data_IF_795070894675
#
_entry.id   IF_795070894675
#
_cell.length_a   1.000
_cell.length_b   1.000
_cell.length_c   1.000
_cell.angle_alpha   90.00
_cell.angle_beta   90.00
_cell.angle_gamma   90.00
#
_symmetry.space_group_name_H-M   'P 1'
#
loop_
_entity.id
_entity.type
_entity.pdbx_description
1 polymer ?
#
# COMPACT_ATOMS: atom_id res chain seq x y z
N UNK A 1 -110.23 102.72 -10.76
CA UNK A 1 -110.30 104.07 -9.69
C UNK A 1 -109.51 103.43 -8.50
N UNK A 2 -108.59 105.15 -8.63
CA UNK A 2 -107.81 104.93 -7.11
C UNK A 2 -106.73 104.17 -6.84
N UNK A 3 -105.63 104.01 -6.72
CA UNK A 3 -104.22 103.95 -6.20
C UNK A 3 -104.79 104.89 -4.41
N UNK A 4 -104.01 104.14 -3.34
CA UNK A 4 -102.57 104.71 -3.03
C UNK A 4 -101.83 104.15 -2.96
N UNK A 5 -100.34 103.47 -2.99
CA UNK A 5 -99.25 103.95 -1.97
C UNK A 5 -99.44 103.34 -0.35
N UNK A 6 -97.96 102.89 0.39
CA UNK A 6 -96.60 103.09 -0.01
C UNK A 6 -96.05 102.05 0.33
N UNK A 7 -94.29 102.31 1.05
CA UNK A 7 -93.43 101.85 1.58
C UNK A 7 -92.73 100.78 0.80
N UNK A 8 -90.88 101.84 1.12
CA UNK A 8 -90.32 100.84 0.58
C UNK A 8 -88.96 100.16 1.60
N UNK A 9 -88.12 99.50 1.03
CA UNK A 9 -87.41 98.38 1.81
C UNK A 9 -86.60 97.45 0.69
N UNK A 10 -85.16 98.12 1.10
CA UNK A 10 -84.60 97.75 0.44
C UNK A 10 -83.26 96.70 1.16
N UNK A 11 -83.58 95.14 0.91
CA UNK A 11 -83.24 94.10 1.65
C UNK A 11 -81.56 94.10 1.82
N UNK A 12 -81.04 95.43 1.83
CA UNK A 12 -79.28 95.49 2.25
C UNK A 12 -78.67 94.45 2.92
N UNK A 13 -79.45 93.55 4.11
CA UNK A 13 -78.85 92.88 4.93
C UNK A 13 -79.13 91.09 4.65
N UNK A 14 -79.62 91.14 3.37
CA UNK A 14 -78.98 89.73 2.79
C UNK A 14 -78.05 89.98 1.65
N UNK A 15 -77.99 91.43 1.18
CA UNK A 15 -76.47 91.11 0.45
C UNK A 15 -75.50 91.10 0.75
N UNK A 16 -75.31 91.68 1.87
CA UNK A 16 -74.20 91.60 3.23
C UNK A 16 -73.99 90.18 3.78
N UNK A 17 -75.24 89.52 4.06
CA UNK A 17 -74.79 88.08 4.54
C UNK A 17 -74.17 87.20 3.71
N UNK A 18 -74.65 87.61 2.16
CA UNK A 18 -74.26 87.14 1.08
C UNK A 18 -72.93 87.48 0.77
N UNK A 19 -72.21 88.09 0.79
CA UNK A 19 -70.90 88.55 0.79
C UNK A 19 -69.78 87.78 1.74
N UNK A 20 -70.58 88.14 3.05
CA UNK A 20 -69.78 87.14 4.23
C UNK A 20 -69.91 85.93 4.24
N UNK A 21 -71.02 85.34 3.55
CA UNK A 21 -70.46 83.40 2.92
C UNK A 21 -69.80 83.24 1.81
N UNK A 22 -69.67 84.28 0.93
CA UNK A 22 -68.50 83.85 0.08
C UNK A 22 -67.78 84.19 0.12
N UNK A 23 -67.26 85.48 1.15
CA UNK A 23 -65.61 85.82 1.56
C UNK A 23 -65.52 84.46 2.53
N UNK A 24 -66.51 84.02 3.66
CA UNK A 24 -65.44 82.17 4.05
C UNK A 24 -65.27 81.47 2.87
N UNK A 25 -66.49 81.21 2.31
CA UNK A 25 -66.08 79.98 1.62
C UNK A 25 -65.20 80.01 0.46
N UNK A 26 -64.87 81.20 0.15
CA UNK A 26 -63.40 81.52 -0.43
C UNK A 26 -62.00 81.43 0.18
N UNK A 27 -62.14 81.53 1.88
CA UNK A 27 -60.80 81.44 2.44
C UNK A 27 -61.15 79.69 2.83
N UNK A 28 -61.95 78.96 3.13
CA UNK A 28 -62.46 77.68 3.09
C UNK A 28 -61.92 76.53 2.23
N UNK A 29 -62.15 77.53 0.71
CA UNK A 29 -61.88 76.61 -0.39
C UNK A 29 -60.28 76.81 -1.06
N UNK A 30 -60.22 78.56 -0.04
CA UNK A 30 -58.63 78.53 -0.29
C UNK A 30 -57.83 77.20 0.81
N UNK A 31 -58.25 77.07 1.89
CA UNK A 31 -57.08 76.47 2.69
C UNK A 31 -57.54 74.69 2.60
N UNK A 32 -58.61 74.57 1.59
CA UNK A 32 -58.81 73.01 1.40
C UNK A 32 -57.91 72.52 -0.06
N UNK A 33 -57.62 73.95 -0.84
CA UNK A 33 -56.86 73.73 -2.36
C UNK A 33 -55.23 73.66 -1.12
N UNK A 34 -54.74 74.51 -0.38
CA UNK A 34 -53.41 74.56 -0.05
C UNK A 34 -53.06 73.34 0.80
N UNK A 35 -54.10 72.52 1.57
CA UNK A 35 -54.19 71.04 2.02
C UNK A 35 -53.80 70.34 0.65
N UNK A 36 -54.99 70.17 -0.02
CA UNK A 36 -54.49 69.47 -1.28
C UNK A 36 -53.50 69.50 -1.94
N UNK A 37 -52.58 70.65 -2.03
CA UNK A 37 -51.41 70.81 -2.82
C UNK A 37 -50.11 70.41 -1.81
N UNK A 38 -50.22 70.06 -0.55
CA UNK A 38 -49.78 69.91 0.22
C UNK A 38 -49.63 68.19 1.00
N UNK A 39 -50.69 67.46 0.69
CA UNK A 39 -50.98 66.65 0.30
C UNK A 39 -50.50 66.06 -0.74
N UNK A 40 -50.68 66.51 -1.89
CA UNK A 40 -50.16 66.50 -3.59
C UNK A 40 -48.57 66.40 -3.40
N UNK A 41 -48.07 67.19 -2.98
CA UNK A 41 -46.42 67.07 -2.53
C UNK A 41 -45.62 66.05 -1.44
N UNK A 42 -46.98 65.99 -0.60
CA UNK A 42 -45.91 64.97 -0.06
C UNK A 42 -46.42 63.37 -0.31
N UNK A 43 -47.45 63.06 -1.03
CA UNK A 43 -47.78 61.95 -1.94
C UNK A 43 -46.93 61.54 -3.38
N UNK A 44 -46.37 63.05 -3.63
CA UNK A 44 -45.54 62.74 -4.83
C UNK A 44 -43.78 62.48 -4.27
N UNK A 45 -43.53 63.15 -3.11
CA UNK A 45 -42.29 63.09 -2.02
C UNK A 45 -42.42 61.39 -1.68
N UNK A 46 -43.28 61.02 -1.03
CA UNK A 46 -43.81 59.54 -0.64
C UNK A 46 -43.41 58.47 -1.70
N UNK A 47 -43.99 58.60 -3.06
CA UNK A 47 -44.03 57.99 -4.27
C UNK A 47 -42.44 57.92 -4.88
N UNK A 48 -41.53 58.72 -4.72
CA UNK A 48 -40.35 58.94 -4.70
C UNK A 48 -39.53 57.92 -4.15
N UNK A 49 -39.89 58.38 -2.81
CA UNK A 49 -38.66 57.81 -1.78
C UNK A 49 -39.37 56.13 -2.12
N UNK A 50 -40.07 55.79 -2.38
CA UNK A 50 -40.74 54.54 -2.41
C UNK A 50 -40.28 54.09 -3.79
N UNK A 51 -39.87 54.86 -4.99
CA UNK A 51 -38.63 54.48 -6.44
C UNK A 51 -37.41 54.36 -6.15
N UNK A 52 -36.57 55.27 -4.85
CA UNK A 52 -35.64 55.46 -4.56
C UNK A 52 -35.12 54.30 -3.71
N UNK A 53 -35.94 54.14 -2.81
CA UNK A 53 -36.04 52.49 -2.37
C UNK A 53 -36.03 51.05 -2.37
N UNK A 54 -36.96 51.15 -3.76
CA UNK A 54 -36.87 50.37 -4.83
C UNK A 54 -36.06 49.62 -5.69
N UNK A 55 -35.86 51.02 -6.08
CA UNK A 55 -34.21 50.48 -6.66
C UNK A 55 -32.82 50.44 -5.94
N UNK A 56 -32.73 51.06 -4.83
CA UNK A 56 -31.31 50.79 -4.30
C UNK A 56 -31.79 48.88 -3.73
N UNK A 57 -32.95 48.34 -3.60
CA UNK A 57 -33.08 47.41 -2.91
C UNK A 57 -33.22 46.20 -4.04
N UNK A 58 -33.33 46.71 -5.20
CA UNK A 58 -33.46 45.59 -6.25
C UNK A 58 -31.34 45.75 -7.07
N UNK A 59 -30.92 46.28 -7.10
CA UNK A 59 -29.66 46.73 -7.44
C UNK A 59 -28.68 46.08 -5.90
N UNK A 60 -29.02 46.16 -4.57
CA UNK A 60 -28.24 45.71 -3.48
C UNK A 60 -27.99 44.45 -3.43
N UNK A 61 -29.70 43.84 -3.68
CA UNK A 61 -30.50 42.22 -3.91
C UNK A 61 -29.76 41.49 -4.86
N UNK A 62 -29.39 42.53 -6.06
CA UNK A 62 -28.97 41.50 -6.99
C UNK A 62 -27.62 41.38 -7.30
N UNK A 63 -26.59 42.14 -6.90
CA UNK A 63 -24.60 42.11 -6.48
C UNK A 63 -25.06 41.30 -5.93
N UNK A 64 -26.02 41.01 -4.48
CA UNK A 64 -25.30 40.25 -3.75
C UNK A 64 -25.30 38.59 -3.93
N UNK A 65 -26.91 38.50 -4.18
CA UNK A 65 -27.02 37.49 -4.38
C UNK A 65 -26.24 36.73 -5.70
N UNK A 66 -26.16 37.31 -6.86
CA UNK A 66 -24.87 37.20 -7.77
C UNK A 66 -23.64 36.30 -7.42
N UNK A 67 -22.91 37.38 -6.17
CA UNK A 67 -21.94 36.94 -5.70
C UNK A 67 -21.94 35.81 -4.98
N UNK A 68 -23.03 35.40 -4.52
CA UNK A 68 -23.80 34.34 -3.53
C UNK A 68 -23.50 32.80 -4.50
N UNK A 69 -24.28 32.82 -5.65
CA UNK A 69 -24.59 32.01 -6.79
C UNK A 69 -23.42 31.42 -6.93
N UNK A 70 -22.28 32.63 -7.42
CA UNK A 70 -20.87 32.04 -7.90
C UNK A 70 -19.99 31.18 -6.61
N UNK A 71 -20.23 31.68 -5.66
CA UNK A 71 -19.58 30.67 -4.33
C UNK A 71 -20.34 29.63 -4.11
N UNK A 72 -21.87 29.74 -4.73
CA UNK A 72 -22.26 28.11 -4.06
C UNK A 72 -21.88 27.55 -5.64
N UNK A 73 -21.71 27.72 -7.06
CA UNK A 73 -21.55 27.30 -8.07
C UNK A 73 -20.06 26.19 -7.97
N UNK A 74 -19.17 27.74 -7.00
CA UNK A 74 -17.63 26.39 -6.74
C UNK A 74 -17.92 25.95 -6.10
N UNK A 75 -18.28 25.83 -4.90
CA UNK A 75 -18.77 24.96 -3.95
C UNK A 75 -19.13 23.62 -4.46
N UNK A 76 -20.26 24.24 -5.27
CA UNK A 76 -20.95 22.72 -6.08
C UNK A 76 -19.69 21.67 -6.65
N UNK A 77 -19.06 22.35 -7.57
CA UNK A 77 -17.90 21.75 -8.58
C UNK A 77 -17.37 21.43 -7.48
N UNK A 78 -16.68 22.07 -6.08
CA UNK A 78 -15.62 21.09 -5.09
C UNK A 78 -16.80 19.94 -4.63
N UNK A 79 -17.60 19.90 -4.24
CA UNK A 79 -18.34 18.84 -3.63
C UNK A 79 -18.32 17.60 -4.59
N UNK A 80 -18.87 18.17 -5.69
CA UNK A 80 -18.28 17.00 -6.84
C UNK A 80 -17.75 16.05 -7.12
N UNK A 81 -16.05 17.31 -7.37
CA UNK A 81 -14.86 16.37 -7.19
C UNK A 81 -14.74 15.66 -5.90
N UNK A 82 -15.23 16.36 -5.00
CA UNK A 82 -14.90 15.49 -3.56
C UNK A 82 -15.14 14.03 -3.26
N UNK A 83 -16.32 14.25 -4.04
CA UNK A 83 -17.81 12.92 -4.61
C UNK A 83 -16.41 11.73 -5.31
N UNK A 84 -16.54 12.28 -6.62
CA UNK A 84 -15.34 11.53 -7.33
C UNK A 84 -14.07 10.80 -6.67
N UNK A 85 -13.53 11.96 -6.19
CA UNK A 85 -12.18 11.23 -5.19
C UNK A 85 -12.52 10.14 -4.39
N UNK A 86 -13.70 10.29 -3.63
CA UNK A 86 -14.07 8.91 -2.33
C UNK A 86 -14.16 8.25 -3.17
N UNK A 87 -15.21 8.25 -4.47
CA UNK A 87 -15.58 6.87 -5.08
C UNK A 87 -14.08 6.23 -5.23
N UNK A 88 -12.52 7.05 -6.31
CA UNK A 88 -12.15 6.37 -6.16
C UNK A 88 -11.61 5.50 -4.59
N UNK A 89 -11.33 6.23 -3.96
CA UNK A 89 -10.46 5.97 -2.62
C UNK A 89 -11.46 4.64 -2.47
N UNK A 90 -12.64 4.85 -2.00
CA UNK A 90 -13.59 3.52 -1.78
C UNK A 90 -12.78 2.31 -2.61
N UNK A 91 -12.97 2.39 -3.92
CA UNK A 91 -12.44 1.49 -5.00
C UNK A 91 -10.81 0.84 -4.19
N UNK A 92 -10.26 1.74 -4.04
CA UNK A 92 -8.78 1.24 -3.66
C UNK A 92 -8.86 0.79 -2.62
N UNK A 93 -9.33 1.25 -1.71
CA UNK A 93 -9.36 0.76 -0.32
C UNK A 93 -10.26 -0.99 -0.35
N UNK A 94 -10.94 -1.10 -0.99
CA UNK A 94 -11.78 -2.31 -1.50
C UNK A 94 -10.41 -3.29 -1.72
N UNK A 95 -9.88 -2.80 -3.03
CA UNK A 95 -8.70 -3.54 -3.65
C UNK A 95 -7.83 -4.01 -2.25
N UNK A 96 -7.02 -3.14 -2.02
CA UNK A 96 -5.90 -3.22 -0.68
C UNK A 96 -6.95 -4.09 0.43
N UNK A 97 -7.63 -4.23 0.92
CA UNK A 97 -8.48 -5.45 1.37
C UNK A 97 -8.52 -6.94 0.66
N UNK A 98 -8.65 -6.43 -0.51
CA UNK A 98 -8.68 -7.98 -1.18
C UNK A 98 -7.20 -8.48 -1.31
N UNK A 99 -6.40 -7.56 -1.40
CA UNK A 99 -5.16 -7.94 -1.19
C UNK A 99 -4.24 -8.37 -0.15
N UNK A 100 -5.02 -8.00 1.13
CA UNK A 100 -4.44 -8.22 2.42
C UNK A 100 -5.04 -9.64 3.00
N UNK A 101 -6.04 -10.17 2.37
CA UNK A 101 -7.20 -11.06 2.44
C UNK A 101 -6.71 -12.29 1.83
N UNK A 102 -6.23 -11.96 0.11
CA UNK A 102 -5.35 -12.94 -0.40
C UNK A 102 -4.01 -13.64 0.45
N UNK A 103 -2.90 -12.41 0.56
CA UNK A 103 -1.87 -12.46 1.95
C UNK A 103 -2.31 -13.51 2.64
N UNK A 104 -3.24 -13.11 3.83
CA UNK A 104 -3.57 -13.74 4.66
C UNK A 104 -3.47 -15.65 4.53
N UNK A 105 -4.40 -15.68 3.40
CA UNK A 105 -4.65 -17.14 2.91
C UNK A 105 -3.44 -17.54 2.20
N UNK A 106 -2.60 -16.90 1.77
CA UNK A 106 -1.80 -17.47 1.05
C UNK A 106 -0.59 -17.97 2.11
N UNK A 107 -0.29 -16.77 3.00
CA UNK A 107 0.71 -17.25 4.20
C UNK A 107 0.44 -18.18 5.18
N UNK A 108 -0.83 -19.03 5.16
CA UNK A 108 -1.36 -19.88 5.61
C UNK A 108 -0.96 -21.22 5.40
N UNK A 109 -1.11 -21.03 3.97
CA UNK A 109 -1.35 -21.99 2.90
C UNK A 109 0.64 -22.13 3.03
N UNK A 110 1.22 -21.34 2.67
CA UNK A 110 2.80 -21.35 3.40
C UNK A 110 3.00 -22.29 4.26
N UNK A 111 2.50 -21.78 5.46
CA UNK A 111 2.51 -22.59 6.57
C UNK A 111 2.68 -23.92 7.03
N UNK A 112 1.43 -24.67 6.40
CA UNK A 112 0.69 -25.49 6.40
C UNK A 112 1.84 -26.99 5.18
N UNK A 113 2.59 -26.29 4.16
CA UNK A 113 3.02 -26.64 3.20
C UNK A 113 4.59 -26.30 3.92
N UNK A 114 5.18 -26.01 4.41
CA UNK A 114 6.37 -26.13 4.66
C UNK A 114 6.34 -26.92 5.97
N UNK A 115 5.19 -27.56 7.21
CA UNK A 115 5.42 -28.14 7.66
C UNK A 115 4.75 -29.54 7.15
N UNK A 116 4.37 -29.71 6.04
CA UNK A 116 4.51 -31.10 5.52
C UNK A 116 5.72 -31.11 4.84
N UNK A 117 6.56 -30.14 4.01
CA UNK A 117 8.00 -30.43 3.77
C UNK A 117 8.77 -31.23 4.87
N UNK A 118 8.67 -30.35 6.33
CA UNK A 118 9.37 -30.89 6.78
C UNK A 118 9.04 -32.13 7.95
N UNK A 119 7.90 -32.60 7.75
CA UNK A 119 7.70 -34.25 8.36
C UNK A 119 8.17 -35.02 7.26
N UNK A 120 8.09 -34.79 5.78
CA UNK A 120 8.49 -35.57 4.74
C UNK A 120 9.77 -35.72 5.06
N UNK A 121 10.77 -34.42 5.03
CA UNK A 121 12.02 -34.80 5.24
C UNK A 121 12.48 -35.23 6.24
N UNK A 122 12.26 -35.37 7.30
CA UNK A 122 12.36 -35.91 8.70
C UNK A 122 12.15 -37.66 7.77
N UNK A 123 11.04 -37.97 7.37
CA UNK A 123 10.94 -39.30 7.06
C UNK A 123 11.81 -39.98 5.87
N UNK A 124 12.34 -38.85 5.49
CA UNK A 124 13.06 -39.24 4.08
C UNK A 124 14.35 -39.82 4.68
N UNK A 125 14.85 -38.39 5.87
CA UNK A 125 15.85 -39.09 6.12
C UNK A 125 15.83 -39.94 7.35
N UNK A 126 15.30 -40.60 7.93
CA UNK A 126 14.86 -41.88 8.72
C UNK A 126 15.11 -43.13 7.82
N UNK A 127 14.18 -43.36 6.50
CA UNK A 127 14.20 -43.95 5.99
C UNK A 127 15.80 -44.81 5.38
N UNK A 128 16.38 -43.29 5.37
CA UNK A 128 17.89 -43.54 4.45
C UNK A 128 19.01 -43.75 5.62
N UNK A 129 18.14 -43.79 6.79
CA UNK A 129 19.06 -44.25 7.73
C UNK A 129 19.54 -42.48 8.69
N UNK A 130 19.81 -42.93 10.08
CA UNK A 130 20.37 -41.92 10.70
C UNK A 130 22.20 -41.74 10.77
N UNK A 131 22.56 -42.99 10.30
CA UNK A 131 24.20 -43.15 10.54
C UNK A 131 24.54 -43.19 8.56
N UNK A 132 25.43 -42.29 7.75
CA UNK A 132 25.83 -42.26 6.70
C UNK A 132 27.32 -42.27 6.10
N UNK A 133 27.82 -43.20 5.55
CA UNK A 133 29.12 -43.42 5.30
C UNK A 133 29.28 -43.03 3.82
N UNK A 134 29.98 -42.08 3.43
CA UNK A 134 30.04 -41.74 2.03
C UNK A 134 31.70 -42.04 1.42
N UNK A 135 32.08 -42.52 0.97
CA UNK A 135 33.20 -42.22 0.50
C UNK A 135 33.94 -41.73 -0.99
N UNK A 136 34.72 -40.94 -0.45
CA UNK A 136 35.36 -40.20 -1.48
C UNK A 136 36.73 -40.36 -2.21
N UNK A 137 36.66 -40.67 -3.32
CA UNK A 137 38.20 -40.79 -3.67
C UNK A 137 38.31 -39.47 -4.48
N UNK A 138 39.85 -39.36 -3.75
CA UNK A 138 40.51 -37.75 -4.66
C UNK A 138 41.75 -38.25 -6.01
N UNK A 139 41.05 -37.27 -7.20
CA UNK A 139 42.11 -37.49 -8.30
C UNK A 139 43.59 -37.52 -8.00
N UNK A 140 44.32 -38.37 -8.51
CA UNK A 140 45.86 -38.62 -8.79
C UNK A 140 46.54 -37.56 -8.87
N UNK A 141 47.52 -36.93 -8.66
CA UNK A 141 47.80 -35.66 -9.80
C UNK A 141 48.89 -36.21 -10.92
N UNK A 142 48.58 -35.16 -11.77
CA UNK A 142 49.64 -35.58 -13.09
C UNK A 142 50.65 -35.80 -12.41
N UNK A 143 51.91 -37.28 -12.94
CA UNK A 143 53.15 -37.40 -12.54
C UNK A 143 53.12 -38.91 -12.54
N UNK A 144 52.26 -39.46 -11.96
CA UNK A 144 52.16 -40.63 -11.97
C UNK A 144 51.31 -41.85 -13.44
N UNK A 145 51.73 -41.41 -14.39
CA UNK A 145 50.61 -42.26 -15.71
C UNK A 145 50.77 -43.29 -15.63
N UNK A 146 51.50 -44.55 -14.48
CA UNK A 146 51.52 -45.93 -14.50
C UNK A 146 51.13 -46.49 -13.41
N UNK A 147 50.49 -46.03 -12.14
CA UNK A 147 49.55 -46.62 -11.47
C UNK A 147 48.34 -47.08 -11.91
N UNK A 148 47.78 -47.88 -12.31
CA UNK A 148 46.11 -47.83 -12.57
C UNK A 148 46.04 -47.88 -10.94
N UNK A 149 45.15 -47.12 -10.42
CA UNK A 149 44.91 -46.99 -9.13
C UNK A 149 44.07 -48.61 -8.61
N UNK A 150 43.99 -49.45 -7.67
CA UNK A 150 43.90 -50.57 -7.51
C UNK A 150 42.29 -51.20 -6.75
N UNK A 151 41.77 -49.44 -7.60
CA UNK A 151 40.50 -49.36 -6.70
C UNK A 151 39.35 -50.02 -8.22
N UNK A 152 38.17 -50.33 -8.45
CA UNK A 152 37.48 -50.49 -9.08
C UNK A 152 36.44 -50.43 -8.36
N UNK A 153 35.44 -49.47 -9.48
CA UNK A 153 33.79 -48.68 -9.00
C UNK A 153 32.90 -49.61 -9.51
N UNK A 154 32.02 -50.24 -8.45
CA UNK A 154 30.45 -50.36 -9.26
C UNK A 154 29.78 -49.73 -10.12
N UNK A 155 29.41 -49.55 -11.09
CA UNK A 155 28.43 -48.81 -11.70
C UNK A 155 27.35 -48.36 -11.13
N UNK A 156 27.14 -48.76 -10.38
CA UNK A 156 25.55 -48.48 -9.18
C UNK A 156 25.69 -47.10 -8.22
N UNK A 157 27.26 -47.00 -7.84
CA UNK A 157 28.05 -45.65 -6.97
C UNK A 157 27.50 -45.89 -5.47
N UNK A 158 27.25 -47.41 -5.37
CA UNK A 158 26.74 -47.86 -3.93
C UNK A 158 28.18 -48.57 -3.42
N UNK A 159 29.33 -48.91 -4.23
CA UNK A 159 30.29 -49.95 -4.02
C UNK A 159 31.46 -49.61 -4.66
N UNK A 160 32.60 -50.09 -4.42
CA UNK A 160 34.21 -50.01 -4.12
C UNK A 160 34.84 -51.17 -4.24
N UNK A 161 35.83 -51.92 -4.77
CA UNK A 161 36.35 -53.05 -4.77
C UNK A 161 37.59 -52.88 -4.43
N UNK A 162 38.91 -52.72 -3.73
CA UNK A 162 40.01 -52.98 -3.42
C UNK A 162 40.97 -53.90 -3.70
N UNK A 163 42.18 -54.19 -4.82
CA UNK A 163 42.67 -54.95 -5.41
C UNK A 163 43.90 -54.88 -4.16
N UNK A 164 43.34 -56.22 -3.41
CA UNK A 164 45.02 -55.73 -2.18
C UNK A 164 45.82 -56.88 -1.95
N UNK A 165 46.81 -57.29 -2.23
CA UNK A 165 47.26 -58.54 -1.46
C UNK A 165 47.30 -59.34 -2.81
N UNK A 166 47.21 -59.50 -4.24
CA UNK A 166 46.26 -60.51 -4.90
C UNK A 166 44.59 -60.84 -4.60
N UNK A 167 44.28 -60.48 -3.97
CA UNK A 167 42.57 -60.54 -3.42
C UNK A 167 41.61 -58.96 -4.05
N UNK A 168 40.61 -59.63 -4.45
CA UNK A 168 39.64 -58.37 -4.64
C UNK A 168 38.87 -58.32 -3.61
N UNK A 169 39.11 -56.96 -2.15
CA UNK A 169 37.54 -57.20 -0.87
C UNK A 169 36.86 -56.22 -1.59
N UNK A 170 35.26 -56.58 -2.02
CA UNK A 170 34.39 -55.54 -2.02
C UNK A 170 33.64 -55.15 -0.96
N UNK A 171 33.72 -53.60 -1.03
CA UNK A 171 32.88 -52.75 0.23
C UNK A 171 31.88 -52.25 -0.19
N UNK A 172 30.68 -51.96 0.70
CA UNK A 172 29.56 -51.41 0.26
C UNK A 172 29.42 -50.12 1.24
N UNK A 173 28.86 -49.03 0.79
CA UNK A 173 28.32 -47.72 1.45
C UNK A 173 27.40 -47.09 1.17
N UNK A 174 26.83 -45.35 1.31
CA UNK A 174 25.61 -45.02 0.75
C UNK A 174 25.83 -44.43 -0.18
N UNK A 175 27.26 -44.01 -0.24
CA UNK A 175 27.46 -43.49 -1.38
C UNK A 175 28.95 -43.25 -1.99
N UNK A 176 29.63 -43.39 -2.92
CA UNK A 176 31.24 -43.60 -3.81
C UNK A 176 31.23 -42.37 -4.76
N UNK A 177 31.99 -41.67 -4.29
CA UNK A 177 32.15 -40.51 -5.58
C UNK A 177 33.35 -41.03 -5.84
N UNK A 178 33.56 -40.69 -6.58
CA UNK A 178 34.83 -40.88 -7.69
C UNK A 178 35.76 -39.93 -8.11
N UNK A 179 36.83 -40.29 -8.71
CA UNK A 179 38.11 -38.69 -8.98
C UNK A 179 37.88 -37.81 -9.20
N UNK A 180 36.62 -38.14 -10.32
CA UNK A 180 36.16 -36.97 -11.18
C UNK A 180 35.20 -35.93 -10.78
N UNK A 181 34.25 -36.34 -9.34
CA UNK A 181 33.16 -36.25 -8.44
C UNK A 181 33.30 -34.73 -8.23
N UNK A 182 32.88 -33.38 -8.54
CA UNK A 182 32.93 -32.13 -8.38
C UNK A 182 32.44 -32.25 -6.30
N UNK A 183 33.00 -31.11 -6.03
CA UNK A 183 32.66 -30.23 -4.96
C UNK A 183 31.12 -30.21 -4.83
N UNK A 184 30.26 -29.53 -5.84
CA UNK A 184 29.07 -29.37 -6.00
C UNK A 184 28.17 -30.64 -5.32
N UNK A 185 28.51 -31.66 -6.44
CA UNK A 185 27.73 -33.16 -6.09
C UNK A 185 27.86 -33.73 -5.13
N UNK A 186 29.21 -33.43 -4.25
CA UNK A 186 29.17 -33.81 -2.69
C UNK A 186 28.46 -33.13 -2.06
N UNK A 187 28.34 -32.29 -1.65
CA UNK A 187 27.54 -31.22 -0.99
C UNK A 187 26.08 -31.44 -1.60
N UNK A 188 25.74 -31.44 -2.45
CA UNK A 188 24.16 -32.63 -2.31
C UNK A 188 23.71 -33.33 -1.70
N UNK A 189 24.71 -34.38 -1.55
CA UNK A 189 24.67 -35.09 -0.46
C UNK A 189 24.40 -34.66 0.75
N UNK A 190 25.28 -33.71 1.28
CA UNK A 190 25.12 -32.80 2.23
C UNK A 190 23.90 -32.08 2.82
N UNK A 191 23.04 -31.64 1.65
CA UNK A 191 22.64 -30.41 1.93
C UNK A 191 21.62 -30.75 2.66
N UNK A 192 21.10 -32.05 1.96
CA UNK A 192 19.76 -32.34 3.08
C UNK A 192 20.07 -32.66 4.67
N UNK A 193 20.96 -32.69 5.29
CA UNK A 193 21.39 -32.63 6.28
C UNK A 193 21.57 -31.12 7.15
N UNK A 194 22.01 -30.21 5.77
CA UNK A 194 21.71 -28.95 6.50
C UNK A 194 20.47 -28.34 6.74
N UNK A 195 19.77 -28.85 5.60
CA UNK A 195 17.98 -28.45 5.98
C UNK A 195 17.57 -28.56 7.46
N UNK A 196 17.67 -29.98 7.43
CA UNK A 196 17.44 -30.88 8.91
C UNK A 196 18.32 -30.11 10.20
N UNK A 197 19.47 -29.61 9.86
CA UNK A 197 20.09 -28.50 11.23
C UNK A 197 18.98 -27.40 10.91
N UNK A 198 18.59 -27.11 9.78
CA UNK A 198 17.58 -25.54 9.95
C UNK A 198 16.19 -26.23 11.04
N UNK A 199 15.81 -27.40 10.31
CA UNK A 199 14.20 -27.78 11.01
C UNK A 199 14.49 -28.12 12.35
N UNK A 200 15.95 -28.00 12.98
CA UNK A 200 16.21 -28.09 14.78
C UNK A 200 16.25 -29.72 14.88
N UNK A 201 17.20 -29.91 14.14
CA UNK A 201 17.73 -31.47 14.23
C UNK A 201 19.46 -31.66 14.61
N UNK A 202 19.70 -31.79 15.50
CA UNK A 202 21.46 -32.13 15.59
C UNK A 202 21.62 -32.82 14.57
N UNK A 203 22.88 -32.39 13.56
CA UNK A 203 23.65 -33.00 12.50
C UNK A 203 24.96 -32.77 12.67
N UNK A 204 25.87 -34.02 12.70
CA UNK A 204 27.57 -34.05 12.89
C UNK A 204 27.94 -34.29 11.17
N UNK A 205 29.06 -33.80 10.84
CA UNK A 205 29.49 -34.25 9.46
C UNK A 205 31.25 -34.48 10.05
N UNK A 206 31.71 -35.58 10.05
CA UNK A 206 33.39 -36.25 9.82
C UNK A 206 34.04 -36.51 8.57
N UNK A 207 34.97 -36.02 8.35
CA UNK A 207 35.94 -36.16 7.55
C UNK A 207 37.18 -37.47 7.88
N UNK A 208 37.03 -38.88 7.39
CA UNK A 208 37.94 -39.51 8.11
C UNK A 208 38.94 -39.71 6.40
N UNK A 209 39.92 -39.97 6.95
CA UNK A 209 41.03 -40.92 6.29
C UNK A 209 42.58 -40.28 6.25
N UNK A 210 43.56 -40.81 5.88
CA UNK A 210 45.01 -40.68 6.26
C UNK A 210 45.40 -39.25 5.65
N UNK A 211 46.33 -38.92 6.05
CA UNK A 211 47.00 -37.50 5.75
C UNK A 211 47.23 -37.50 4.18
N UNK A 212 47.11 -36.25 3.56
CA UNK A 212 47.31 -36.37 2.16
C UNK A 212 45.84 -36.91 1.60
N UNK A 213 44.57 -37.64 2.52
CA UNK A 213 43.65 -38.34 1.70
C UNK A 213 42.36 -37.40 1.25
N UNK A 214 42.78 -35.54 1.59
CA UNK A 214 41.85 -34.63 0.66
C UNK A 214 40.61 -34.69 1.74
N UNK A 215 40.87 -34.93 3.07
CA UNK A 215 39.73 -34.32 4.36
C UNK A 215 39.72 -32.71 4.29
N UNK A 216 40.91 -32.08 4.21
CA UNK A 216 40.78 -30.32 4.08
C UNK A 216 39.92 -29.79 3.33
N UNK A 217 40.61 -30.58 1.98
CA UNK A 217 39.76 -30.41 0.18
C UNK A 217 38.45 -30.27 0.83
N UNK A 218 37.69 -31.43 1.35
CA UNK A 218 36.52 -31.79 1.51
C UNK A 218 35.99 -30.78 1.82
N UNK A 219 36.22 -30.65 3.57
CA UNK A 219 35.66 -29.57 4.24
C UNK A 219 35.44 -28.14 4.34
N UNK A 220 36.96 -27.95 4.11
CA UNK A 220 37.26 -26.05 3.31
C UNK A 220 37.26 -26.22 2.17
N UNK A 221 38.01 -26.94 1.58
CA UNK A 221 38.10 -26.82 -0.27
C UNK A 221 39.32 -25.21 -0.18
N UNK A 222 38.75 -24.84 -1.31
CA UNK A 222 39.48 -23.45 -1.62
C UNK A 222 38.33 -22.19 -1.06
N UNK A 223 38.81 -21.05 -0.69
CA UNK A 223 38.08 -20.20 0.20
C UNK A 223 37.22 -19.44 -1.16
N UNK A 224 37.76 -19.15 -2.62
CA UNK A 224 36.99 -18.38 -3.52
C UNK A 224 36.93 -19.58 -5.40
N UNK A 225 35.97 -19.44 -5.60
CA UNK A 225 35.72 -20.09 -6.70
C UNK A 225 34.72 -21.34 -6.62
N UNK A 226 35.04 -22.14 -7.84
CA UNK A 226 33.69 -23.77 -7.62
C UNK A 226 34.32 -24.62 -6.92
N UNK A 227 35.74 -24.97 -6.35
CA UNK A 227 36.22 -26.21 -5.30
C UNK A 227 35.97 -25.69 -3.56
N UNK A 228 34.96 -24.67 -3.38
CA UNK A 228 35.05 -24.49 -2.46
C UNK A 228 34.53 -25.58 -1.59
N UNK A 229 34.58 -26.16 -0.25
CA UNK A 229 34.15 -27.09 0.30
C UNK A 229 32.86 -26.99 0.94
N UNK A 230 32.77 -28.22 1.81
CA UNK A 230 31.42 -28.22 1.94
C UNK A 230 31.04 -26.84 2.92
N UNK A 231 32.00 -27.08 4.15
CA UNK A 231 31.66 -25.32 5.15
C UNK A 231 30.85 -24.07 4.50
N UNK A 232 31.74 -23.83 3.49
CA UNK A 232 31.32 -22.64 3.04
C UNK A 232 30.07 -22.61 2.13
N UNK A 233 30.01 -23.32 1.48
CA UNK A 233 28.64 -24.09 0.62
C UNK A 233 27.68 -24.44 1.62
N UNK A 234 27.52 -25.18 2.67
CA UNK A 234 26.77 -24.78 3.62
C UNK A 234 26.31 -23.83 4.23
N UNK A 235 27.52 -22.73 4.89
CA UNK A 235 26.78 -21.33 5.39
C UNK A 235 26.06 -20.64 4.26
N UNK A 236 26.62 -20.54 2.80
CA UNK A 236 25.72 -20.11 1.77
C UNK A 236 24.03 -20.50 1.59
N UNK A 237 23.76 -21.91 1.92
CA UNK A 237 22.96 -22.74 1.41
C UNK A 237 21.85 -22.60 2.88
N UNK A 238 22.37 -22.07 4.33
CA UNK A 238 21.71 -21.91 5.57
C UNK A 238 21.46 -20.48 5.42
N UNK A 239 22.00 -19.09 4.77
CA UNK A 239 21.87 -17.59 4.44
C UNK A 239 20.76 -17.82 3.33
N UNK A 240 20.73 -18.90 1.82
CA UNK A 240 19.49 -18.64 1.28
C UNK A 240 18.24 -19.24 2.23
N UNK A 241 18.59 -20.12 2.84
CA UNK A 241 17.21 -20.95 3.31
C UNK A 241 16.57 -19.85 4.15
N UNK A 242 17.33 -19.08 5.10
CA UNK A 242 17.15 -18.41 6.19
C UNK A 242 16.40 -17.05 5.31
N UNK A 243 16.64 -16.39 4.24
CA UNK A 243 16.65 -15.32 3.73
C UNK A 243 15.12 -15.88 2.96
N UNK A 244 14.98 -16.68 2.40
CA UNK A 244 13.57 -16.79 1.92
C UNK A 244 12.42 -17.39 3.00
N UNK A 245 12.90 -18.02 4.04
CA UNK A 245 11.80 -18.38 5.04
C UNK A 245 11.57 -16.61 5.40
N UNK A 246 12.75 -15.79 5.92
CA UNK A 246 12.18 -14.06 5.92
C UNK A 246 11.37 -13.44 5.61
N UNK A 247 11.56 -13.67 4.13
CA UNK A 247 10.19 -13.13 3.29
C UNK A 247 8.79 -13.65 3.37
N UNK A 248 9.15 -15.07 3.71
CA UNK A 248 7.73 -15.57 3.34
C UNK A 248 7.37 -15.40 4.70
N UNK A 249 8.19 -14.92 5.92
CA UNK A 249 7.30 -14.94 7.45
C UNK A 249 7.12 -13.43 7.70
N UNK A 250 7.31 -12.64 6.54
CA UNK A 250 7.16 -11.10 6.88
C UNK A 250 7.87 -10.43 8.21
N UNK A 251 9.04 -11.11 8.95
CA UNK A 251 9.28 -10.71 9.83
C UNK A 251 10.96 -9.64 9.29
N UNK A 252 10.56 -8.75 9.11
CA UNK A 252 11.69 -7.70 8.75
C UNK A 252 12.62 -7.19 10.15
N UNK A 253 12.51 -7.91 11.06
CA UNK A 253 13.32 -7.91 12.31
C UNK A 253 14.67 -8.44 12.33
N UNK A 254 15.22 -9.29 11.25
CA UNK A 254 16.20 -10.63 11.25
C UNK A 254 17.16 -10.11 9.93
N UNK A 255 16.26 -8.77 8.66
CA UNK A 255 17.10 -8.40 7.82
C UNK A 255 17.95 -7.77 7.69
N UNK A 256 18.04 -6.54 9.09
CA UNK A 256 18.89 -5.52 9.26
C UNK A 256 20.42 -6.00 9.92
N UNK A 257 20.35 -7.14 10.48
CA UNK A 257 21.32 -7.18 11.30
C UNK A 257 22.60 -7.88 10.08
N UNK A 258 21.94 -8.67 8.98
CA UNK A 258 23.33 -9.41 8.01
C UNK A 258 23.12 -8.65 7.20
N UNK A 259 22.23 -7.73 6.36
CA UNK A 259 22.69 -6.61 5.34
C UNK A 259 23.99 -5.50 5.33
N UNK A 260 24.02 -5.16 7.04
CA UNK A 260 24.74 -4.34 6.92
C UNK A 260 26.26 -5.34 6.68
N UNK A 261 26.46 -6.58 7.03
CA UNK A 261 27.50 -7.66 7.03
C UNK A 261 27.75 -7.76 5.65
N UNK A 262 26.88 -7.49 4.70
CA UNK A 262 27.51 -8.72 3.62
C UNK A 262 27.40 -6.76 2.09
N UNK A 263 27.25 -5.70 2.70
CA UNK A 263 27.71 -4.60 2.06
C UNK A 263 28.69 -3.65 2.30
N UNK A 264 29.69 -3.90 3.81
CA UNK A 264 30.73 -4.08 4.31
C UNK A 264 31.82 -5.01 4.22
N UNK A 265 32.12 -5.35 2.83
CA UNK A 265 32.88 -6.44 2.91
C UNK A 265 34.24 -5.72 3.63
N UNK A 266 34.95 -6.89 3.85
CA UNK A 266 37.01 -7.13 4.04
C UNK A 266 37.33 -7.36 2.80
#
# INVERSE_FOLDING_TARGET
MRVPNEDAGVDITKELSWQEEKATLKESNHTVAKAFEAANTQSNALTAQLSTLKDTLTESGTATNAAQIERLCKVTTENENLKAKMASLEGSQKNLLQARARIAELTDQVFATEMARRKLHNQVQDLKGKIRVCVRVRPLKNGCEDDQPPINYKGDGYGLSLLARGNRQPFSFDRVFQPNSTQEEVFDEVSQFVQSAIDGYNVCLFAYGQTGSGKTHTMQGDLTGDERGIIIRSAEKVRWLLGSAAVACGCNRLFDVYHTYAVNGY
#
